data_IF_151977138025
#
_entry.id   IF_151977138025
#
_cell.length_a   1.000
_cell.length_b   1.000
_cell.length_c   1.000
_cell.angle_alpha   90.00
_cell.angle_beta   90.00
_cell.angle_gamma   90.00
#
_symmetry.space_group_name_H-M   'P 1'
#
loop_
_entity.id
_entity.type
_entity.pdbx_description
1 polymer ?
#
# COMPACT_ATOMS: atom_id res chain seq x y z
N UNK A 1 18.41 0.45 9.87
CA UNK A 1 17.51 -0.14 8.90
C UNK A 1 17.02 1.29 7.76
N UNK A 2 16.51 0.46 6.82
CA UNK A 2 16.49 1.48 5.67
C UNK A 2 14.85 1.49 5.19
N UNK A 3 14.53 2.48 5.33
CA UNK A 3 12.69 2.86 4.89
C UNK A 3 12.76 2.95 3.70
N UNK A 4 11.96 2.50 3.25
CA UNK A 4 11.13 2.40 1.40
C UNK A 4 10.07 2.76 1.41
N UNK A 5 9.29 2.74 0.32
CA UNK A 5 8.14 3.49 -0.44
C UNK A 5 7.56 2.41 -1.63
N UNK A 6 6.79 1.74 -1.31
CA UNK A 6 5.95 1.30 -2.91
C UNK A 6 4.27 2.02 -2.48
N UNK A 7 4.04 1.77 -4.04
CA UNK A 7 2.86 1.95 -4.51
C UNK A 7 1.72 0.69 -4.17
N UNK A 8 0.63 1.35 -3.70
CA UNK A 8 -0.46 0.20 -3.40
C UNK A 8 -1.84 1.01 -4.04
N UNK A 9 -2.18 0.01 -4.97
CA UNK A 9 -3.60 0.03 -5.42
C UNK A 9 -4.87 -0.70 -4.58
N UNK A 10 -6.27 -0.03 -4.56
CA UNK A 10 -7.06 -0.25 -3.97
C UNK A 10 -8.27 -0.26 -4.64
N UNK A 11 -9.03 -1.70 -4.72
CA UNK A 11 -9.73 -1.96 -5.68
C UNK A 11 -11.43 -1.92 -5.07
N UNK A 12 -12.40 -1.37 -4.94
CA UNK A 12 -13.62 -1.81 -4.35
C UNK A 12 -14.20 -2.45 -5.65
N UNK A 13 -14.87 -3.63 -5.00
CA UNK A 13 -15.83 -4.32 -6.10
C UNK A 13 -17.02 -4.70 -5.32
N UNK A 14 -18.01 -5.08 -6.17
CA UNK A 14 -19.20 -5.43 -5.54
C UNK A 14 -20.04 -5.91 -6.44
N UNK A 15 -20.27 -7.37 -6.52
CA UNK A 15 -20.82 -8.09 -7.65
C UNK A 15 -22.15 -9.47 -6.99
N UNK A 16 -22.51 -10.03 -7.42
CA UNK A 16 -23.41 -11.31 -7.20
C UNK A 16 -22.54 -11.66 -6.00
N UNK A 17 -21.30 -12.27 -5.72
CA UNK A 17 -21.08 -12.85 -4.98
C UNK A 17 -20.28 -12.38 -3.99
N UNK A 18 -20.68 -11.01 -3.47
CA UNK A 18 -20.16 -9.87 -2.59
C UNK A 18 -19.91 -8.71 -2.59
N UNK A 19 -18.75 -8.45 -1.72
CA UNK A 19 -18.40 -6.73 -1.67
C UNK A 19 -17.06 -7.37 -1.43
N UNK A 20 -15.95 -6.45 -0.97
CA UNK A 20 -14.20 -6.49 -0.79
C UNK A 20 -14.16 -5.80 -1.09
N UNK A 21 -12.51 -5.13 -0.79
CA UNK A 21 -11.58 -4.73 -1.19
C UNK A 21 -9.80 -5.50 -1.14
N UNK A 22 -10.15 -4.62 -2.97
CA UNK A 22 -8.25 -5.83 -3.34
C UNK A 22 -7.86 -5.08 -3.27
N UNK A 23 -5.75 -5.95 -3.12
CA UNK A 23 -4.85 -4.39 -2.96
C UNK A 23 -4.17 -5.48 -3.92
N UNK A 24 -3.36 -4.37 -4.76
CA UNK A 24 -2.15 -4.46 -5.69
C UNK A 24 -0.95 -3.79 -5.52
N UNK A 25 -0.17 -3.95 -5.83
CA UNK A 25 1.45 -3.62 -5.71
C UNK A 25 2.49 -4.14 -6.90
N UNK A 26 3.01 -3.32 -7.71
CA UNK A 26 3.80 -4.00 -8.64
C UNK A 26 5.48 -4.16 -8.09
N UNK A 27 5.55 -3.61 -6.09
CA UNK A 27 6.14 -3.76 -5.47
C UNK A 27 7.74 -3.12 -5.85
N UNK A 28 7.78 -2.03 -6.15
CA UNK A 28 8.55 -1.11 -6.83
C UNK A 28 9.27 -0.53 -5.93
N UNK A 29 10.34 -0.69 -4.90
CA UNK A 29 10.59 -0.11 -3.94
C UNK A 29 11.84 1.22 -3.95
N UNK A 30 11.23 2.47 -3.46
CA UNK A 30 11.72 3.54 -3.56
C UNK A 30 11.83 4.10 -2.30
N UNK A 31 13.51 4.44 -2.24
CA UNK A 31 14.21 5.35 -1.30
C UNK A 31 13.48 6.45 -1.18
N UNK A 32 12.75 7.47 -1.35
CA UNK A 32 11.96 8.47 -0.66
C UNK A 32 10.48 8.41 -1.54
N UNK A 33 9.57 8.81 -0.64
CA UNK A 33 8.51 9.14 -1.16
C UNK A 33 7.43 9.57 -2.06
N UNK A 34 8.49 11.10 -3.00
CA UNK A 34 8.00 11.33 -3.64
C UNK A 34 8.34 10.84 -5.12
N UNK A 35 8.96 9.59 -5.29
CA UNK A 35 9.81 8.87 -5.99
C UNK A 35 7.76 8.17 -6.30
N UNK A 36 8.23 7.50 -5.25
CA UNK A 36 6.63 6.31 -4.66
C UNK A 36 5.38 7.04 -5.94
N UNK A 37 5.08 8.64 -5.29
CA UNK A 37 4.00 8.88 -5.70
C UNK A 37 4.16 9.38 -6.96
N UNK A 38 5.29 9.93 -7.21
CA UNK A 38 5.53 10.38 -8.83
C UNK A 38 5.14 8.87 -9.83
N UNK A 39 5.59 7.53 -8.80
CA UNK A 39 5.44 6.36 -9.73
C UNK A 39 3.93 6.17 -10.12
N UNK A 40 2.83 6.32 -8.74
CA UNK A 40 1.96 5.98 -8.81
C UNK A 40 0.91 6.98 -9.61
N UNK A 41 1.27 8.16 -9.57
CA UNK A 41 0.91 9.30 -10.61
C UNK A 41 0.98 8.42 -12.12
N UNK A 42 2.48 7.74 -12.66
CA UNK A 42 2.17 7.25 -13.70
C UNK A 42 1.54 5.80 -14.18
N UNK A 43 1.21 4.97 -13.56
CA UNK A 43 0.50 4.29 -13.10
C UNK A 43 -1.22 4.38 -13.37
N UNK A 44 -1.25 4.91 -12.53
CA UNK A 44 -2.89 5.69 -12.37
C UNK A 44 -3.56 6.18 -13.27
N UNK A 45 -2.64 7.50 -13.51
CA UNK A 45 -3.16 8.70 -13.80
C UNK A 45 -4.09 9.69 -13.37
N UNK A 46 -4.31 9.07 -11.71
CA UNK A 46 -4.54 10.34 -10.46
C UNK A 46 -4.22 9.82 -9.31
N UNK A 47 -4.43 10.73 -8.78
CA UNK A 47 -4.09 10.39 -7.21
C UNK A 47 -4.42 9.59 -6.12
N UNK A 48 -5.63 8.21 -7.10
CA UNK A 48 -6.30 7.40 -6.30
C UNK A 48 -5.78 5.85 -6.32
N UNK A 49 -4.44 5.94 -5.39
CA UNK A 49 -3.41 5.12 -5.01
C UNK A 49 -2.64 5.53 -3.53
N UNK A 50 -2.66 4.83 -3.06
CA UNK A 50 -1.80 4.76 -1.71
C UNK A 50 -0.41 4.34 -2.02
N UNK A 51 0.40 4.58 -0.72
CA UNK A 51 1.90 4.87 -0.42
C UNK A 51 1.87 3.56 0.54
N UNK A 52 2.59 2.51 0.66
CA UNK A 52 3.00 1.54 1.65
C UNK A 52 4.08 2.35 2.07
N UNK A 53 4.28 1.76 3.19
CA UNK A 53 5.88 2.28 3.78
C UNK A 53 6.26 1.00 4.62
N UNK A 54 7.51 0.73 4.15
CA UNK A 54 8.01 -0.78 3.80
C UNK A 54 9.30 -0.12 5.41
N UNK A 55 9.36 -1.05 6.72
CA UNK A 55 10.64 -1.15 6.99
C UNK A 55 10.86 -2.66 7.52
N UNK A 56 12.75 -3.19 7.20
CA UNK A 56 12.82 -4.30 7.43
C UNK A 56 12.06 -5.27 7.04
N UNK A 57 11.15 -5.01 5.63
CA UNK A 57 10.31 -6.02 4.97
C UNK A 57 9.02 -6.37 5.66
N UNK A 58 8.60 -5.49 6.13
CA UNK A 58 7.10 -5.34 6.51
C UNK A 58 6.45 -3.94 6.53
N UNK A 59 5.42 -4.12 6.35
CA UNK A 59 4.46 -2.96 6.28
C UNK A 59 4.18 -2.60 7.36
N UNK A 60 4.59 -0.66 7.60
CA UNK A 60 4.78 -0.46 8.82
C UNK A 60 3.50 0.92 8.74
N UNK A 61 3.04 0.99 7.47
CA UNK A 61 1.87 2.17 7.08
C UNK A 61 1.35 2.14 5.77
N UNK A 62 0.28 2.02 6.06
CA UNK A 62 -0.83 2.68 4.41
C UNK A 62 -1.19 4.05 4.34
N UNK A 63 -0.71 4.77 3.51
CA UNK A 63 -0.65 6.08 3.28
C UNK A 63 -1.64 6.75 2.28
N UNK A 64 -2.52 7.88 2.09
CA UNK A 64 -2.47 8.41 1.14
C UNK A 64 -1.58 9.79 0.48
N UNK A 65 -0.65 9.34 -0.14
CA UNK A 65 -0.04 10.85 -0.48
C UNK A 65 1.15 10.51 0.65
N UNK A 66 1.32 11.65 1.70
CA UNK A 66 1.75 12.09 2.75
C UNK A 66 1.26 11.79 3.74
N UNK A 67 -0.11 11.42 4.27
CA UNK A 67 -1.11 11.08 5.21
C UNK A 67 -1.36 10.16 5.15
N UNK A 68 -0.93 9.07 6.59
CA UNK A 68 -1.37 7.78 7.23
C UNK A 68 -2.88 8.21 6.94
N UNK A 69 -3.32 7.02 6.42
CA UNK A 69 -5.40 6.73 6.27
C UNK A 69 -5.39 6.07 7.80
N UNK A 70 -4.53 5.06 8.78
CA UNK A 70 -4.53 5.32 10.10
C UNK A 70 -5.73 3.81 10.27
N UNK A 71 -5.10 2.52 9.70
CA UNK A 71 -5.64 1.53 9.48
C UNK A 71 -5.38 0.37 10.61
N UNK A 72 -6.18 0.11 11.36
CA UNK A 72 -5.34 -1.40 12.40
C UNK A 72 -4.22 -1.98 11.81
N UNK A 73 -3.98 -2.79 12.89
CA UNK A 73 -2.84 -3.85 12.09
C UNK A 73 -3.46 -4.83 11.59
N UNK A 74 -4.50 -5.51 12.07
CA UNK A 74 -4.95 -6.23 11.20
C UNK A 74 -5.78 -6.02 10.12
N UNK A 75 -5.66 -4.69 9.57
CA UNK A 75 -5.95 -4.43 8.32
C UNK A 75 -4.40 -4.07 7.70
N UNK A 76 -3.61 -3.60 8.01
CA UNK A 76 -2.02 -3.55 7.94
C UNK A 76 -1.95 -5.10 7.15
N UNK A 77 -2.19 -6.19 7.82
CA UNK A 77 -1.67 -7.28 8.03
C UNK A 77 -2.20 -7.69 6.67
N UNK A 78 -2.95 -7.93 6.46
CA UNK A 78 -4.45 -8.00 5.26
C UNK A 78 -3.89 -7.49 3.98
N UNK A 79 -3.47 -6.39 4.30
CA UNK A 79 -2.74 -5.40 2.63
C UNK A 79 -1.27 -6.18 2.61
N UNK A 80 -0.49 -6.31 3.96
CA UNK A 80 1.28 -6.98 3.61
C UNK A 80 0.64 -8.27 2.76
N UNK A 81 -0.24 -9.19 3.16
CA UNK A 81 -0.28 -10.69 2.85
C UNK A 81 -0.86 -10.59 1.26
N UNK A 82 -1.99 -9.59 1.07
CA UNK A 82 -2.41 -9.30 -0.24
C UNK A 82 -1.45 -9.03 -1.41
N UNK A 83 -0.07 -8.45 -0.76
CA UNK A 83 0.99 -7.60 -2.14
C UNK A 83 2.23 -8.58 -1.77
N UNK A 84 1.96 -9.50 -0.83
CA UNK A 84 3.29 -10.34 -0.65
C UNK A 84 4.62 -9.72 0.62
N UNK A 85 4.67 -9.07 1.58
CA UNK A 85 4.89 -8.26 2.67
C UNK A 85 4.19 -8.92 3.92
N UNK A 86 5.31 -9.00 4.67
CA UNK A 86 5.17 -9.53 6.16
C UNK A 86 4.14 -7.92 6.80
N UNK A 87 3.17 -8.24 7.43
CA UNK A 87 2.77 -7.35 8.03
C UNK A 87 3.45 -6.99 9.20
N UNK A 88 3.28 -6.03 10.21
CA UNK A 88 3.67 -5.44 11.42
C UNK A 88 3.58 -6.19 12.17
N UNK A 89 4.12 -6.87 12.86
CA UNK A 89 3.99 -7.95 13.97
C UNK A 89 3.38 -6.71 15.47
N UNK A 90 2.21 -7.21 15.83
CA UNK A 90 1.75 -6.60 17.23
C UNK A 90 2.92 -6.27 18.41
#
# INVERSE_FOLDING_TARGET
MSKSYIVIHQYLWCNESGHGIEYASDCVEFDKRDKAIKHGFKQQGSDDFNIGVIENGCLVSFDWMDKPVGESPEILAEIADAIGYEGADQ
#
